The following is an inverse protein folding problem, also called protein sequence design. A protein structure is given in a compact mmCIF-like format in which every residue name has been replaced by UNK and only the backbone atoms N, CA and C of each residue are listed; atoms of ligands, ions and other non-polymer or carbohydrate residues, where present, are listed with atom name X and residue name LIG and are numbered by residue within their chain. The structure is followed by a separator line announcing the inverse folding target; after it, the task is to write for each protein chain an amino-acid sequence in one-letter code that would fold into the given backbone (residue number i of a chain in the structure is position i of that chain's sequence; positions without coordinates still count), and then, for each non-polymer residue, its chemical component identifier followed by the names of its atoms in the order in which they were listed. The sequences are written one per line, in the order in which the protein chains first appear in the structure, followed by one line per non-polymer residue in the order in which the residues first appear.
data_IF_127807078417
#
_entry.id   IF_127807078417
#
_cell.length_a   1.000
_cell.length_b   1.000
_cell.length_c   1.000
_cell.angle_alpha   90.00
_cell.angle_beta   90.00
_cell.angle_gamma   90.00
#
_symmetry.space_group_name_H-M   'P 1'
#
loop_
_entity.id
_entity.type
_entity.pdbx_description
1 polymer ?
#
# COMPACT_ATOMS: atom_id res chain seq x y z
N UNK A 1 27.22 18.50 11.80
CA UNK A 1 26.95 16.42 11.68
C UNK A 1 25.64 16.55 10.18
N UNK A 2 26.25 15.36 9.45
CA UNK A 2 25.77 14.93 8.53
C UNK A 2 24.85 13.92 8.63
N UNK A 3 23.38 13.97 8.28
CA UNK A 3 22.34 12.68 8.49
C UNK A 3 22.10 12.66 7.29
N UNK A 4 21.70 10.62 6.80
CA UNK A 4 21.41 10.38 5.71
C UNK A 4 20.58 9.09 5.80
N UNK A 5 19.45 8.69 5.10
CA UNK A 5 19.46 7.47 4.75
C UNK A 5 19.78 6.59 4.61
N UNK A 6 19.56 5.23 5.20
CA UNK A 6 20.15 3.80 4.81
C UNK A 6 19.96 3.42 3.26
N UNK A 7 18.99 3.56 2.76
CA UNK A 7 18.10 3.67 1.36
C UNK A 7 17.22 2.52 1.38
N UNK A 8 16.37 2.47 0.68
CA UNK A 8 14.78 1.55 0.55
C UNK A 8 15.26 0.52 -0.36
N UNK A 9 16.55 -0.13 -0.21
CA UNK A 9 16.87 -1.64 -1.40
C UNK A 9 17.13 -2.88 -0.56
N UNK A 10 16.50 -2.92 0.83
CA UNK A 10 16.42 -3.85 1.80
C UNK A 10 15.10 -4.98 1.15
N UNK A 11 15.16 -5.76 1.82
CA UNK A 11 15.92 -6.30 3.43
C UNK A 11 17.12 -7.28 2.89
N UNK A 12 17.61 -7.29 2.00
CA UNK A 12 18.69 -8.60 1.89
C UNK A 12 19.82 -7.46 2.72
N UNK A 13 20.95 -8.36 2.80
CA UNK A 13 21.93 -8.07 3.57
C UNK A 13 23.18 -6.75 2.79
N UNK A 14 23.62 -6.11 3.09
CA UNK A 14 24.57 -5.42 2.11
C UNK A 14 24.17 -4.28 1.23
N UNK A 15 22.99 -4.03 1.55
CA UNK A 15 21.66 -2.93 0.66
C UNK A 15 21.77 -1.56 0.89
N UNK A 16 22.65 -1.48 2.01
CA UNK A 16 23.15 0.00 2.68
C UNK A 16 23.75 1.54 1.52
N UNK A 17 23.33 2.68 1.54
CA UNK A 17 24.24 3.19 0.34
C UNK A 17 24.94 4.40 0.92
N UNK A 18 24.47 4.65 2.52
CA UNK A 18 25.62 5.98 3.01
C UNK A 18 26.42 5.21 4.03
N UNK A 19 27.33 4.75 3.08
CA UNK A 19 28.44 3.77 4.36
C UNK A 19 29.82 4.57 4.79
N UNK A 20 29.39 5.69 4.09
CA UNK A 20 30.67 6.57 4.53
C UNK A 20 30.81 7.35 6.42
N UNK A 21 32.26 6.59 7.12
CA UNK A 21 32.36 7.10 8.58
C UNK A 21 31.75 8.29 9.23
N UNK A 22 31.91 9.13 8.30
CA UNK A 22 31.59 10.24 8.97
C UNK A 22 29.65 10.83 8.73
N UNK A 23 29.15 9.85 8.43
CA UNK A 23 27.90 10.40 8.12
C UNK A 23 26.96 9.58 9.50
N UNK A 24 25.92 10.31 9.96
CA UNK A 24 25.13 9.21 10.94
C UNK A 24 24.16 8.52 9.44
N UNK A 25 24.06 7.55 8.96
CA UNK A 25 22.77 6.86 8.56
C UNK A 25 21.75 5.71 9.67
N UNK A 26 20.56 6.40 9.00
CA UNK A 26 19.66 6.36 9.64
C UNK A 26 18.70 5.08 9.09
N UNK A 27 18.31 4.12 10.15
CA UNK A 27 17.34 2.96 9.55
C UNK A 27 15.64 3.63 9.46
N UNK A 28 14.46 2.52 8.95
CA UNK A 28 13.48 2.97 8.80
C UNK A 28 12.75 1.96 9.79
N UNK A 29 11.67 2.18 10.77
CA UNK A 29 10.91 1.58 11.37
C UNK A 29 9.66 1.81 11.41
N UNK A 30 8.77 0.71 11.79
CA UNK A 30 7.35 1.39 11.98
C UNK A 30 7.00 1.94 13.30
N UNK A 31 5.81 2.70 13.82
CA UNK A 31 5.73 3.26 14.97
C UNK A 31 4.25 2.59 15.43
N UNK A 32 3.69 2.97 16.55
CA UNK A 32 2.21 2.45 17.03
C UNK A 32 1.37 2.83 15.86
N UNK A 33 1.05 4.26 15.69
CA UNK A 33 0.04 4.80 14.63
C UNK A 33 0.20 3.60 13.34
N UNK A 34 -1.19 2.93 12.96
CA UNK A 34 -1.89 2.73 11.78
C UNK A 34 -2.84 2.93 10.99
N UNK A 35 -2.76 2.97 9.95
CA UNK A 35 -3.37 3.82 8.79
C UNK A 35 -4.60 2.75 8.54
N UNK A 36 -5.52 2.87 9.28
CA UNK A 36 -6.61 2.27 8.56
C UNK A 36 -7.49 2.75 7.44
N UNK A 37 -7.43 1.81 6.98
CA UNK A 37 -8.86 2.27 5.41
C UNK A 37 -9.56 1.12 5.24
N UNK A 38 -10.83 1.08 6.24
CA UNK A 38 -12.11 -0.23 6.17
C UNK A 38 -12.64 0.12 4.49
N UNK A 39 -12.90 -1.30 4.01
CA UNK A 39 -14.35 -1.21 2.79
C UNK A 39 -15.46 -1.67 3.33
N UNK A 40 -16.31 -1.20 3.57
CA UNK A 40 -17.66 -1.93 3.86
C UNK A 40 -18.48 -1.99 2.01
N UNK A 41 -18.93 -3.31 2.31
CA UNK A 41 -19.25 -4.13 1.24
C UNK A 41 -20.83 -4.11 1.65
N UNK A 42 -21.78 -4.25 0.41
CA UNK A 42 -22.85 -4.53 0.53
C UNK A 42 -23.26 -5.98 1.75
N UNK A 43 -24.20 -5.54 2.27
CA UNK A 43 -24.92 -7.01 3.42
C UNK A 43 -24.34 -6.84 5.09
N UNK A 44 -23.87 -5.42 5.23
CA UNK A 44 -22.67 -5.16 6.19
C UNK A 44 -21.49 -5.14 6.64
N UNK A 45 -21.25 -6.21 5.65
CA UNK A 45 -20.04 -6.69 5.88
C UNK A 45 -18.19 -5.64 5.68
N UNK A 46 -17.93 -5.91 6.62
CA UNK A 46 -16.62 -4.54 6.72
C UNK A 46 -15.50 -5.36 6.67
N UNK A 47 -14.27 -4.67 5.50
CA UNK A 47 -12.97 -5.68 5.41
C UNK A 47 -12.17 -4.84 6.12
N UNK A 48 -11.19 -5.20 7.15
CA UNK A 48 -10.40 -3.82 7.26
C UNK A 48 -8.97 -3.79 6.97
N UNK A 49 -8.64 -2.72 6.23
CA UNK A 49 -7.08 -2.48 4.97
C UNK A 49 -6.41 -1.45 5.66
N UNK A 50 -5.05 -1.48 5.54
CA UNK A 50 -4.42 0.06 5.43
C UNK A 50 -4.09 0.82 3.81
N UNK A 51 -4.44 1.94 4.40
CA UNK A 51 -3.99 2.42 3.51
C UNK A 51 -4.33 4.34 3.55
N UNK A 52 -3.96 4.92 2.81
CA UNK A 52 -4.64 6.18 3.23
C UNK A 52 -5.52 6.97 2.01
N UNK A 53 -6.55 7.07 2.58
CA UNK A 53 -7.76 7.95 1.90
C UNK A 53 -7.62 8.97 1.68
N UNK A 54 -7.86 9.99 1.07
CA UNK A 54 -8.05 11.18 0.76
C UNK A 54 -9.51 11.85 0.74
N UNK A 55 -10.40 10.68 0.79
CA UNK A 55 -11.90 10.95 -0.45
C UNK A 55 -12.48 11.69 1.00
N UNK A 56 -13.69 12.24 0.75
CA UNK A 56 -14.97 12.71 1.42
C UNK A 56 -15.78 11.03 1.77
N UNK A 57 -15.87 10.61 2.28
CA UNK A 57 -16.33 9.21 2.55
C UNK A 57 -17.46 9.44 2.39
N UNK A 58 -18.13 10.46 3.08
CA UNK A 58 -19.67 10.96 3.26
C UNK A 58 -20.25 11.11 1.98
N UNK A 59 -19.66 11.92 0.79
CA UNK A 59 -20.42 11.67 -0.63
C UNK A 59 -19.44 10.83 -1.43
N UNK A 60 -18.98 9.66 -0.61
CA UNK A 60 -18.85 8.42 -1.95
C UNK A 60 -19.71 7.77 -2.58
N UNK A 61 -19.74 7.58 -3.73
CA UNK A 61 -21.18 6.83 -4.37
C UNK A 61 -20.38 5.04 -3.89
N UNK A 62 -21.97 4.20 -3.67
CA UNK A 62 -21.29 2.97 -3.79
C UNK A 62 -21.36 2.57 -5.41
N UNK A 63 -20.06 1.91 -5.18
CA UNK A 63 -19.89 1.03 -6.67
C UNK A 63 -20.59 0.47 -6.79
N UNK A 64 -20.65 -0.33 -7.92
CA UNK A 64 -20.68 -1.89 -7.97
C UNK A 64 -19.45 -2.66 -7.95
N UNK A 65 -18.53 -3.91 -7.38
CA UNK A 65 -18.06 -4.56 -7.61
C UNK A 65 -17.85 -5.95 -8.35
N UNK A 66 -16.63 -5.88 -8.89
CA UNK A 66 -16.84 -6.72 -10.06
C UNK A 66 -15.40 -7.77 -9.68
N UNK A 67 -15.39 -8.85 -9.61
CA UNK A 67 -14.04 -9.69 -9.40
C UNK A 67 -13.22 -9.32 -11.10
N UNK A 68 -11.57 -9.29 -10.55
CA UNK A 68 -10.83 -8.95 -12.16
C UNK A 68 -11.17 -10.17 -12.75
N UNK A 69 -10.83 -11.76 -12.35
CA UNK A 69 -11.38 -12.77 -13.58
C UNK A 69 -12.62 -12.79 -14.21
N UNK A 70 -13.79 -12.23 -13.22
CA UNK A 70 -15.25 -12.26 -14.04
C UNK A 70 -15.22 -10.83 -15.57
N UNK A 71 -14.35 -10.08 -14.93
CA UNK A 71 -13.97 -9.28 -16.26
C UNK A 71 -13.28 -9.17 -16.85
N UNK A 72 -12.74 -10.63 -17.60
CA UNK A 72 -11.99 -11.13 -18.96
C UNK A 72 -13.65 -11.00 -19.81
N UNK A 73 -13.23 -10.62 -21.03
CA UNK A 73 -13.84 -10.46 -22.02
C UNK A 73 -13.80 -12.12 -22.71
N UNK A 74 -14.97 -12.72 -22.74
CA UNK A 74 -15.78 -13.98 -23.78
C UNK A 74 -15.03 -14.04 -24.87
N UNK A 75 -13.89 -14.37 -25.11
CA UNK A 75 -13.66 -14.20 -27.18
C UNK A 75 -14.52 -15.55 -27.03
N UNK A 76 -15.49 -15.62 -27.65
CA UNK A 76 -15.76 -16.33 -28.65
C UNK A 76 -15.50 -16.97 -29.70
N UNK A 77 -14.70 -18.08 -29.80
CA UNK A 77 -13.96 -18.20 -31.12
C UNK A 77 -15.35 -18.86 -31.76
N UNK A 78 -15.72 -17.75 -32.47
CA UNK A 78 -16.27 -18.63 -33.37
C UNK A 78 -15.75 -19.72 -34.66
N UNK A 79 -16.32 -20.88 -34.82
CA UNK A 79 -15.83 -22.09 -35.87
C UNK A 79 -14.99 -22.82 -34.89
#
# INVERSE_FOLDING_TARGET
MVACSAGNDGPYPCSVVNVTPWIRTVAATTIDRDFESDVALVGNKVIKGEGINFADINKSYVYPLIYGKSAKRRVLNTL
#
